data_IF_927032229450
#
_entry.id   IF_927032229450
#
_cell.length_a   1.000
_cell.length_b   1.000
_cell.length_c   1.000
_cell.angle_alpha   90.00
_cell.angle_beta   90.00
_cell.angle_gamma   90.00
#
_symmetry.space_group_name_H-M   'P 1'
#
loop_
_entity.id
_entity.type
_entity.pdbx_description
1 polymer ?
#
# COMPACT_ATOMS: atom_id res chain seq x y z
N UNK A 1 -39.65 -49.20 -4.58
CA UNK A 1 -39.47 -48.57 -6.00
C UNK A 1 -38.08 -47.64 -6.19
N UNK A 2 -38.21 -48.38 -7.27
CA UNK A 2 -36.88 -47.37 -7.82
C UNK A 2 -37.47 -46.29 -9.05
N UNK A 3 -37.33 -45.46 -8.76
CA UNK A 3 -37.71 -44.29 -8.87
C UNK A 3 -36.68 -43.84 -10.24
N UNK A 4 -36.26 -43.76 -11.11
CA UNK A 4 -35.49 -43.36 -12.13
C UNK A 4 -36.18 -41.92 -12.57
N UNK A 5 -35.86 -41.12 -12.08
CA UNK A 5 -35.29 -39.62 -12.48
C UNK A 5 -34.68 -39.31 -13.20
N UNK A 6 -34.98 -39.00 -14.38
CA UNK A 6 -34.20 -38.28 -15.59
C UNK A 6 -33.86 -36.87 -14.91
N UNK A 7 -32.11 -36.67 -14.61
CA UNK A 7 -32.11 -35.05 -14.02
C UNK A 7 -31.79 -34.30 -15.16
N UNK A 8 -31.51 -35.19 -16.54
CA UNK A 8 -30.93 -34.17 -17.72
C UNK A 8 -32.45 -32.81 -18.32
N UNK A 9 -33.36 -33.04 -17.51
CA UNK A 9 -34.49 -32.19 -18.25
C UNK A 9 -34.20 -30.72 -17.26
N UNK A 10 -33.44 -29.83 -16.63
CA UNK A 10 -33.53 -29.22 -16.11
C UNK A 10 -31.44 -28.55 -15.86
N UNK A 11 -31.61 -27.44 -16.35
CA UNK A 11 -29.75 -27.28 -16.27
C UNK A 11 -30.08 -26.48 -14.63
N UNK A 12 -30.91 -26.43 -13.88
CA UNK A 12 -30.98 -25.95 -12.59
C UNK A 12 -30.51 -26.97 -11.71
N UNK A 13 -30.39 -28.03 -12.31
CA UNK A 13 -29.85 -29.15 -11.20
C UNK A 13 -28.38 -29.47 -11.35
N UNK A 14 -27.93 -28.72 -11.94
CA UNK A 14 -26.00 -29.21 -12.15
C UNK A 14 -25.34 -28.52 -10.59
N UNK A 15 -26.12 -28.09 -9.76
CA UNK A 15 -25.04 -28.04 -8.19
C UNK A 15 -25.02 -28.63 -7.59
N UNK A 16 -24.69 -29.42 -6.79
CA UNK A 16 -24.99 -30.63 -5.83
C UNK A 16 -25.45 -30.39 -4.76
N UNK A 17 -27.28 -30.99 -5.17
CA UNK A 17 -28.01 -30.60 -4.21
C UNK A 17 -27.98 -31.46 -3.09
N UNK A 18 -27.94 -30.69 -1.77
CA UNK A 18 -27.40 -31.54 -1.01
C UNK A 18 -28.30 -32.66 -0.35
N UNK A 19 -27.90 -33.39 -0.10
CA UNK A 19 -28.67 -34.95 0.79
C UNK A 19 -29.77 -34.92 1.37
N UNK A 20 -29.88 -34.03 2.06
CA UNK A 20 -30.47 -33.27 3.16
C UNK A 20 -32.26 -32.45 2.18
N UNK A 21 -31.42 -31.76 1.12
CA UNK A 21 -32.62 -30.91 0.64
C UNK A 21 -33.45 -31.66 -0.40
N UNK A 22 -32.69 -33.12 -0.88
CA UNK A 22 -33.42 -34.08 -1.70
C UNK A 22 -34.11 -34.80 -0.61
N UNK A 23 -33.59 -35.67 0.36
CA UNK A 23 -34.54 -36.12 1.55
C UNK A 23 -35.76 -35.47 1.81
N UNK A 24 -35.78 -33.91 1.97
CA UNK A 24 -36.67 -33.13 2.38
C UNK A 24 -38.14 -33.21 1.32
N UNK A 25 -37.36 -33.34 0.09
CA UNK A 25 -37.95 -33.20 -1.28
C UNK A 25 -39.41 -34.53 -1.24
N UNK A 26 -38.36 -35.62 -1.07
CA UNK A 26 -39.07 -36.60 -0.67
C UNK A 26 -39.85 -37.11 0.26
N UNK A 27 -39.78 -36.48 1.20
CA UNK A 27 -40.30 -36.96 2.68
C UNK A 27 -41.55 -36.20 2.54
N UNK A 28 -42.36 -34.85 1.63
CA UNK A 28 -43.00 -34.28 1.69
C UNK A 28 -43.54 -34.68 0.29
N UNK A 29 -42.76 -35.49 -0.69
CA UNK A 29 -43.79 -35.61 -1.92
C UNK A 29 -44.41 -37.35 -1.65
N UNK A 30 -43.92 -37.93 -0.83
CA UNK A 30 -44.22 -39.33 0.08
C UNK A 30 -45.70 -38.77 0.88
N UNK A 31 -45.47 -37.57 1.75
CA UNK A 31 -46.45 -36.83 2.98
C UNK A 31 -47.49 -36.92 2.06
N UNK A 32 -47.41 -35.91 0.82
CA UNK A 32 -48.48 -35.76 0.02
C UNK A 32 -49.31 -36.86 -0.39
N UNK A 33 -48.66 -38.52 -0.86
CA UNK A 33 -48.64 -39.42 -1.82
C UNK A 33 -49.40 -39.96 -1.05
N UNK A 34 -49.44 -40.30 0.58
CA UNK A 34 -49.93 -41.22 1.36
C UNK A 34 -51.09 -39.79 1.90
N UNK A 35 -51.11 -39.10 1.86
CA UNK A 35 -52.23 -37.92 1.82
C UNK A 35 -53.16 -37.75 1.09
N UNK A 36 -52.96 -37.29 0.04
CA UNK A 36 -53.83 -37.07 -1.01
C UNK A 36 -54.59 -38.45 -2.15
N UNK A 37 -54.51 -39.55 -0.99
CA UNK A 37 -55.30 -40.56 -1.88
C UNK A 37 -57.07 -40.65 -1.36
N UNK A 38 -57.24 -39.17 -1.68
CA UNK A 38 -58.92 -38.89 -1.35
C UNK A 38 -59.78 -37.67 -2.11
N UNK A 39 -60.70 -37.99 -2.84
CA UNK A 39 -61.34 -37.52 -3.20
C UNK A 39 -61.93 -36.06 -3.52
N UNK A 40 -62.40 -35.72 -4.96
CA UNK A 40 -62.53 -34.28 -5.48
C UNK A 40 -61.99 -32.64 -4.53
N UNK A 41 -62.77 -33.01 -3.12
CA UNK A 41 -62.76 -31.58 -2.40
C UNK A 41 -61.08 -31.37 -2.23
N UNK A 42 -59.63 -32.19 -2.73
CA UNK A 42 -58.79 -32.12 -2.21
C UNK A 42 -57.68 -31.16 -3.07
N UNK A 43 -57.77 -31.04 -3.78
CA UNK A 43 -57.43 -30.58 -5.31
C UNK A 43 -57.11 -29.20 -5.29
N UNK A 44 -58.59 -28.40 -4.68
CA UNK A 44 -58.50 -26.76 -4.19
C UNK A 44 -57.58 -26.74 -2.97
N UNK A 45 -57.59 -27.38 -1.95
CA UNK A 45 -56.92 -27.18 -1.01
C UNK A 45 -55.12 -27.52 -0.97
N UNK A 46 -54.75 -28.12 -1.90
CA UNK A 46 -53.07 -28.07 -2.33
C UNK A 46 -53.00 -27.59 -3.20
N UNK A 47 -53.51 -27.16 -4.16
CA UNK A 47 -53.61 -25.60 -5.17
C UNK A 47 -53.41 -24.88 -4.06
N UNK A 48 -54.64 -24.20 -3.35
CA UNK A 48 -54.43 -23.25 -2.13
C UNK A 48 -53.02 -23.32 -1.43
N UNK A 49 -52.15 -24.51 -0.96
CA UNK A 49 -51.20 -24.68 0.14
C UNK A 49 -50.01 -24.09 -1.13
N UNK A 50 -50.05 -24.55 -2.58
CA UNK A 50 -48.90 -24.51 -3.44
C UNK A 50 -48.77 -22.85 -3.59
N UNK A 51 -50.09 -22.13 -3.63
CA UNK A 51 -49.98 -20.57 -3.83
C UNK A 51 -49.55 -19.96 -2.57
N UNK A 52 -49.74 -20.60 -0.99
CA UNK A 52 -48.95 -19.87 -0.44
C UNK A 52 -47.79 -20.58 0.12
N UNK A 53 -47.18 -21.13 -0.62
CA UNK A 53 -45.83 -21.30 -0.78
C UNK A 53 -45.07 -20.99 -1.64
N UNK A 54 -45.36 -20.28 -3.05
CA UNK A 54 -45.04 -19.49 -3.68
C UNK A 54 -44.88 -18.11 -3.49
N UNK A 55 -46.32 -17.30 -2.42
CA UNK A 55 -46.04 -16.31 -1.74
C UNK A 55 -44.88 -16.06 -0.93
N UNK A 56 -44.98 -16.78 0.18
CA UNK A 56 -43.76 -17.13 1.20
C UNK A 56 -42.50 -17.17 0.29
N UNK A 57 -42.22 -18.01 -0.98
CA UNK A 57 -41.25 -17.60 -1.20
C UNK A 57 -40.63 -16.07 -2.17
N UNK A 58 -41.79 -15.86 -2.58
CA UNK A 58 -41.55 -13.98 -3.18
C UNK A 58 -41.27 -13.62 -2.22
N UNK A 59 -41.49 -13.19 -0.99
CA UNK A 59 -41.55 -12.18 0.03
C UNK A 59 -40.24 -12.93 0.56
N UNK A 60 -39.91 -14.18 0.39
CA UNK A 60 -38.25 -14.74 0.87
C UNK A 60 -37.26 -13.76 -0.14
N UNK A 61 -37.36 -13.98 -1.35
CA UNK A 61 -37.07 -13.42 -2.25
C UNK A 61 -36.64 -12.01 -2.39
N UNK A 62 -37.67 -11.36 -1.85
CA UNK A 62 -38.15 -10.31 -2.28
C UNK A 62 -37.28 -9.28 -1.09
N UNK A 63 -37.21 -9.74 0.62
CA UNK A 63 -36.76 -9.50 1.40
C UNK A 63 -35.16 -9.78 1.49
N UNK A 64 -34.81 -10.81 0.85
CA UNK A 64 -33.05 -10.94 0.51
C UNK A 64 -32.48 -10.26 -0.32
N UNK A 65 -33.40 -9.94 -1.50
CA UNK A 65 -33.04 -8.79 -2.34
C UNK A 65 -32.57 -7.30 -1.61
N UNK A 66 -33.91 -7.03 -0.76
CA UNK A 66 -33.81 -5.78 -0.14
C UNK A 66 -32.61 -5.65 0.66
N UNK A 67 -32.15 -6.68 1.58
CA UNK A 67 -31.15 -7.01 2.77
C UNK A 67 -29.73 -6.83 1.59
N UNK A 68 -29.47 -7.58 0.52
CA UNK A 68 -28.71 -7.34 -0.61
C UNK A 68 -28.37 -6.04 -0.88
N UNK A 69 -29.43 -5.01 -1.75
CA UNK A 69 -29.82 -3.53 -1.94
C UNK A 69 -28.91 -2.80 -0.79
N UNK A 70 -29.52 -3.30 0.51
CA UNK A 70 -29.11 -2.05 1.43
C UNK A 70 -27.68 -2.80 2.23
N UNK A 71 -27.30 -3.75 2.05
CA UNK A 71 -25.66 -3.76 2.16
C UNK A 71 -24.87 -3.34 0.90
N UNK A 72 -25.17 -3.39 -0.27
CA UNK A 72 -24.48 -2.84 -1.23
C UNK A 72 -24.37 -1.42 -0.83
N UNK A 73 -25.51 -0.56 -0.76
CA UNK A 73 -25.57 0.69 -0.43
C UNK A 73 -24.88 1.49 0.63
N UNK A 74 -24.59 0.67 1.76
CA UNK A 74 -23.67 0.84 3.27
C UNK A 74 -22.10 1.21 2.67
N UNK A 75 -22.39 -0.46 1.96
CA UNK A 75 -20.43 -0.18 1.22
C UNK A 75 -19.81 0.41 0.29
N UNK A 76 -21.01 1.42 -0.71
CA UNK A 76 -20.91 2.14 -1.64
C UNK A 76 -20.59 3.31 -0.77
N UNK A 77 -21.74 3.40 0.31
CA UNK A 77 -21.34 5.23 1.44
C UNK A 77 -20.37 4.61 2.04
N UNK A 78 -19.84 3.84 2.52
CA UNK A 78 -18.35 3.32 3.13
C UNK A 78 -16.94 3.95 2.16
N UNK A 79 -17.04 3.50 0.65
CA UNK A 79 -16.01 3.45 -0.31
C UNK A 79 -16.29 4.65 -0.48
N UNK A 80 -17.04 5.75 -0.27
CA UNK A 80 -16.91 7.24 -0.67
C UNK A 80 -16.43 7.79 -0.05
N UNK A 81 -16.77 7.30 1.49
CA UNK A 81 -16.12 8.24 2.92
C UNK A 81 -14.64 7.72 2.81
N UNK A 82 -14.28 6.44 2.31
CA UNK A 82 -13.19 6.49 2.78
C UNK A 82 -11.80 7.08 1.46
N UNK A 83 -12.71 7.65 0.00
CA UNK A 83 -12.15 8.01 -1.09
C UNK A 83 -12.05 9.70 -0.61
N UNK A 84 -12.95 9.88 0.32
CA UNK A 84 -12.56 11.60 0.59
C UNK A 84 -11.87 11.42 1.33
N UNK A 85 -11.01 10.53 2.52
CA UNK A 85 -10.39 10.74 3.59
C UNK A 85 -8.87 10.70 2.80
N UNK A 86 -8.60 9.67 1.96
CA UNK A 86 -7.85 9.34 1.01
C UNK A 86 -7.61 10.92 0.48
N UNK A 87 -8.57 11.70 -0.43
CA UNK A 87 -7.99 12.83 -0.88
C UNK A 87 -7.61 14.01 -0.21
N UNK A 88 -8.59 14.24 1.39
CA UNK A 88 -7.92 15.28 2.09
C UNK A 88 -6.11 14.52 3.00
N UNK A 89 -6.23 13.46 2.87
CA UNK A 89 -4.77 13.26 3.51
C UNK A 89 -3.93 13.69 1.97
N UNK A 90 -4.09 13.18 0.69
CA UNK A 90 -3.61 13.79 -0.16
C UNK A 90 -2.89 15.12 -0.02
N UNK A 91 -4.15 16.16 -0.09
CA UNK A 91 -3.87 17.67 -0.50
C UNK A 91 -3.02 18.17 1.29
N UNK A 92 -3.77 17.56 2.21
CA UNK A 92 -2.18 18.20 3.11
C UNK A 92 -1.09 17.48 3.26
N UNK A 93 -1.09 16.25 2.85
CA UNK A 93 0.45 15.97 2.15
C UNK A 93 1.48 16.48 1.42
N UNK A 94 0.16 17.43 0.25
CA UNK A 94 0.83 17.89 -1.17
C UNK A 94 1.44 19.42 -0.28
N UNK A 95 0.49 19.92 0.21
CA UNK A 95 0.55 21.28 0.77
C UNK A 95 1.33 20.73 1.95
N UNK A 96 1.98 20.19 2.87
CA UNK A 96 3.01 20.20 3.59
C UNK A 96 4.54 20.05 2.51
N UNK A 97 4.53 19.33 1.54
CA UNK A 97 5.29 19.41 0.62
C UNK A 97 5.93 20.85 0.25
N UNK A 98 4.99 21.26 -0.68
CA UNK A 98 5.12 22.40 -0.88
C UNK A 98 5.40 23.10 0.33
N UNK A 99 5.11 23.46 1.46
CA UNK A 99 5.40 24.87 2.51
C UNK A 99 6.85 24.36 2.57
N UNK A 100 7.37 22.89 2.81
CA UNK A 100 8.32 22.99 3.59
C UNK A 100 9.90 22.99 2.11
N UNK A 101 9.14 23.36 0.76
CA UNK A 101 10.17 23.31 -0.30
C UNK A 101 9.99 24.74 -0.17
N UNK A 102 9.22 25.40 0.27
CA UNK A 102 9.15 27.52 0.19
C UNK A 102 10.35 27.91 1.41
N UNK A 103 10.28 26.89 2.31
CA UNK A 103 10.81 27.03 3.96
C UNK A 103 12.10 27.16 3.24
N UNK A 104 12.67 25.99 2.48
CA UNK A 104 13.62 25.52 1.94
C UNK A 104 14.46 26.65 0.75
N UNK A 105 13.30 27.34 -0.10
CA UNK A 105 14.07 27.86 -0.94
C UNK A 105 14.27 29.33 -0.30
N UNK A 106 13.61 29.56 0.72
CA UNK A 106 13.55 30.97 1.60
C UNK A 106 15.33 30.96 2.08
N UNK A 107 15.87 29.83 3.16
CA UNK A 107 16.55 29.28 3.52
C UNK A 107 18.08 29.74 2.32
N UNK A 108 17.83 29.01 1.01
CA UNK A 108 18.61 29.11 0.09
C UNK A 108 18.86 30.26 -0.26
N UNK A 109 17.82 30.88 -0.32
CA UNK A 109 18.17 32.71 -0.66
C UNK A 109 18.61 33.72 -0.02
N UNK A 110 18.44 33.06 1.56
CA UNK A 110 19.35 34.00 2.56
C UNK A 110 21.17 33.68 2.49
N UNK A 111 21.31 32.08 2.24
CA UNK A 111 22.47 31.88 2.83
C UNK A 111 23.26 31.88 0.72
N UNK A 112 22.51 31.65 0.09
CA UNK A 112 23.06 32.25 -1.63
C UNK A 112 23.52 33.86 -1.62
N UNK A 113 23.46 34.75 -0.80
CA UNK A 113 24.36 36.12 -0.71
C UNK A 113 25.46 36.03 -0.21
N UNK A 114 25.65 34.65 0.52
CA UNK A 114 26.93 35.04 1.80
C UNK A 114 27.72 33.99 0.83
N UNK A 115 27.89 33.22 0.45
CA UNK A 115 29.17 32.39 0.41
C UNK A 115 29.23 31.14 -0.75
N UNK A 116 29.64 31.20 -2.11
CA UNK A 116 30.49 30.25 -3.06
C UNK A 116 30.74 29.35 -2.72
N UNK A 117 31.20 28.95 -1.30
CA UNK A 117 32.19 27.81 -1.15
C UNK A 117 31.85 26.17 -1.21
N UNK A 118 32.26 25.47 -1.29
CA UNK A 118 31.86 24.10 -1.55
C UNK A 118 31.25 24.22 -0.04
N UNK A 119 32.29 23.83 1.11
CA UNK A 119 31.29 23.50 2.33
C UNK A 119 30.63 24.11 2.83
N UNK A 120 29.97 24.84 2.17
CA UNK A 120 28.67 25.59 2.82
C UNK A 120 27.35 24.92 1.64
N UNK A 121 27.70 24.86 0.55
CA UNK A 121 27.05 23.77 -0.04
C UNK A 121 26.63 22.03 0.50
N UNK A 122 27.80 21.47 1.06
CA UNK A 122 27.37 20.55 1.50
C UNK A 122 26.68 20.55 2.87
N UNK A 123 27.33 21.76 3.73
CA UNK A 123 25.96 21.99 5.18
C UNK A 123 24.68 22.01 4.67
N UNK A 124 24.33 22.57 3.81
CA UNK A 124 23.07 22.95 3.10
C UNK A 124 22.39 21.54 2.88
N UNK A 125 22.89 20.86 2.53
CA UNK A 125 22.45 19.88 1.51
C UNK A 125 22.14 18.70 3.04
N UNK A 126 23.06 18.67 3.80
CA UNK A 126 23.35 17.93 4.96
C UNK A 126 21.74 18.71 6.07
N UNK A 127 21.72 19.93 6.65
CA UNK A 127 20.68 20.24 6.83
C UNK A 127 18.90 20.38 6.03
N UNK A 128 19.38 20.90 5.01
CA UNK A 128 18.04 20.23 4.19
C UNK A 128 17.25 19.04 4.41
N UNK A 129 18.52 17.71 4.45
CA UNK A 129 18.05 16.53 4.52
C UNK A 129 17.85 15.95 6.10
N UNK A 130 18.37 16.79 7.37
CA UNK A 130 18.38 16.24 8.66
C UNK A 130 16.41 17.21 8.49
N UNK A 131 16.46 18.48 8.18
CA UNK A 131 15.21 19.30 8.75
C UNK A 131 14.11 18.21 7.97
N UNK A 132 13.99 17.77 6.77
CA UNK A 132 13.08 16.83 5.80
C UNK A 132 13.12 15.32 6.80
N UNK A 133 13.19 15.10 6.92
CA UNK A 133 13.60 13.75 7.89
C UNK A 133 13.01 13.99 9.12
N UNK A 134 13.39 15.03 10.11
CA UNK A 134 12.91 15.21 11.40
C UNK A 134 11.24 15.62 11.14
N UNK A 135 10.92 16.48 10.29
CA UNK A 135 9.17 16.92 9.56
C UNK A 135 8.71 15.38 9.10
N UNK A 136 8.80 14.54 8.15
CA UNK A 136 8.16 13.64 8.06
C UNK A 136 8.49 12.31 8.18
N UNK A 137 9.45 11.92 9.30
CA UNK A 137 9.64 10.82 9.96
C UNK A 137 9.41 10.88 11.30
N UNK A 138 8.82 11.42 11.83
CA UNK A 138 8.79 11.70 13.69
C UNK A 138 8.89 10.76 14.56
N UNK A 139 8.13 9.89 14.14
CA UNK A 139 8.69 8.14 14.52
C UNK A 139 10.24 7.55 14.52
N UNK A 140 10.91 7.97 13.96
CA UNK A 140 12.12 7.65 13.50
C UNK A 140 13.27 8.48 15.10
N UNK A 141 14.31 7.98 14.62
CA UNK A 141 15.11 8.93 15.39
C UNK A 141 16.38 9.34 14.60
N UNK A 142 16.38 10.56 13.44
CA UNK A 142 17.46 11.20 13.32
C UNK A 142 18.66 11.09 14.02
N UNK A 143 20.08 10.41 13.71
CA UNK A 143 21.53 10.73 14.21
C UNK A 143 21.65 11.59 13.03
N UNK A 144 22.72 12.49 13.15
CA UNK A 144 23.33 13.40 12.35
C UNK A 144 25.21 13.07 12.69
N UNK A 145 25.85 12.89 11.90
CA UNK A 145 26.79 11.58 12.40
C UNK A 145 28.22 12.38 10.96
N UNK A 146 27.74 13.15 10.28
CA UNK A 146 28.93 14.49 9.92
C UNK A 146 29.83 14.44 10.62
N UNK A 147 30.10 14.82 11.85
CA UNK A 147 31.29 15.21 12.30
C UNK A 147 31.95 14.03 12.94
N UNK A 148 31.41 12.76 12.72
CA UNK A 148 31.80 10.98 12.75
C UNK A 148 32.96 10.64 11.96
N UNK A 149 34.31 10.52 12.43
CA UNK A 149 35.02 10.13 11.03
C UNK A 149 34.78 8.95 10.71
N UNK A 150 34.29 8.32 9.28
CA UNK A 150 33.94 6.56 8.83
C UNK A 150 32.65 7.22 8.91
N UNK A 151 31.56 7.51 9.16
CA UNK A 151 30.33 7.17 9.54
C UNK A 151 29.57 8.29 8.28
N UNK A 152 28.89 7.59 7.45
CA UNK A 152 27.71 8.31 6.55
C UNK A 152 26.76 10.16 7.10
N UNK A 153 26.45 10.67 6.25
CA UNK A 153 26.23 11.93 6.81
C UNK A 153 25.03 11.61 8.47
N UNK A 154 24.16 11.00 7.61
CA UNK A 154 22.89 10.52 9.00
C UNK A 154 22.54 9.23 8.87
N UNK A 155 22.59 9.00 9.96
CA UNK A 155 21.31 7.76 10.56
C UNK A 155 20.22 7.50 11.00
N UNK A 156 19.43 6.84 10.29
CA UNK A 156 17.84 6.76 10.46
C UNK A 156 17.44 5.77 10.77
N UNK A 157 17.40 5.28 12.43
CA UNK A 157 16.84 4.68 13.16
C UNK A 157 15.36 4.44 13.15
N UNK A 158 14.94 3.17 13.09
CA UNK A 158 13.48 2.67 12.95
C UNK A 158 13.28 1.98 14.16
N UNK A 159 12.29 1.54 14.39
CA UNK A 159 11.71 0.87 15.53
C UNK A 159 11.17 -0.36 14.78
N UNK A 160 10.75 -0.35 13.66
CA UNK A 160 10.18 -1.07 12.50
C UNK A 160 10.85 -1.30 11.81
N UNK A 161 11.93 -1.18 11.32
CA UNK A 161 12.73 -1.05 10.03
C UNK A 161 14.40 -1.04 10.77
N UNK A 162 14.75 -2.07 9.41
CA UNK A 162 16.46 -2.11 9.55
C UNK A 162 16.99 -0.69 9.75
N UNK A 163 18.27 0.48 10.26
CA UNK A 163 18.44 1.41 10.35
C UNK A 163 19.40 1.65 8.69
N UNK A 164 18.61 3.10 8.35
CA UNK A 164 19.17 3.60 6.84
C UNK A 164 20.39 4.34 6.84
N UNK A 165 21.07 4.04 6.36
CA UNK A 165 22.26 4.92 6.39
C UNK A 165 22.46 6.28 5.22
N UNK A 166 22.51 7.42 5.24
CA UNK A 166 22.30 8.64 4.34
C UNK A 166 23.22 9.20 4.07
N UNK A 167 23.89 9.49 2.67
CA UNK A 167 25.03 9.90 2.28
C UNK A 167 24.66 11.11 1.07
N UNK A 168 24.71 12.32 1.46
CA UNK A 168 24.19 13.16 0.60
C UNK A 168 25.52 14.13 -0.38
N UNK A 169 25.30 14.62 -1.22
CA UNK A 169 26.81 15.41 -1.66
C UNK A 169 25.77 16.42 -3.01
N UNK A 170 26.34 17.22 -2.50
CA UNK A 170 25.90 18.67 -3.30
C UNK A 170 26.98 19.08 -4.34
N UNK A 171 27.85 18.64 -5.05
CA UNK A 171 28.88 18.70 -6.41
C UNK A 171 28.24 19.62 -7.02
N UNK A 172 29.25 20.60 -7.28
CA UNK A 172 29.21 21.42 -8.68
C UNK A 172 29.39 20.88 -9.81
N UNK A 173 30.17 19.43 -9.96
CA UNK A 173 30.83 18.78 -11.07
C UNK A 173 30.11 17.55 -11.07
N UNK A 174 30.48 16.30 -11.47
CA UNK A 174 30.43 14.99 -11.21
C UNK A 174 31.01 14.21 -10.06
N UNK A 175 30.04 13.60 -9.09
CA UNK A 175 30.47 13.26 -7.72
C UNK A 175 31.55 12.14 -8.26
N UNK A 176 32.75 12.02 -7.67
CA UNK A 176 34.20 10.99 -8.30
C UNK A 176 33.27 9.66 -7.29
N UNK A 177 33.98 8.34 -7.86
CA UNK A 177 33.48 7.25 -7.76
C UNK A 177 34.60 7.26 -6.40
N UNK A 178 35.39 7.64 -5.60
CA UNK A 178 35.78 7.61 -4.22
C UNK A 178 34.56 7.96 -3.35
N UNK A 179 33.72 8.53 -3.34
CA UNK A 179 32.51 8.94 -2.54
C UNK A 179 31.56 8.05 -2.54
N UNK A 180 31.95 6.83 -3.74
CA UNK A 180 30.89 5.57 -3.42
C UNK A 180 31.38 5.10 -2.98
N UNK A 181 33.00 4.82 -2.71
CA UNK A 181 33.80 3.44 -2.09
C UNK A 181 33.62 4.11 -0.64
N UNK A 182 33.82 5.20 0.04
CA UNK A 182 33.44 5.49 0.78
C UNK A 182 32.20 5.24 1.79
N UNK A 183 31.74 5.64 0.85
CA UNK A 183 29.99 5.41 1.26
C UNK A 183 29.71 3.85 1.27
N UNK A 184 30.67 2.66 0.65
CA UNK A 184 30.18 1.58 0.82
C UNK A 184 31.03 0.74 2.18
N UNK A 185 32.51 1.51 2.22
CA UNK A 185 32.96 0.86 3.36
C UNK A 185 32.30 1.60 4.65
N UNK A 186 31.73 2.64 5.20
CA UNK A 186 30.49 3.34 5.47
C UNK A 186 29.52 2.40 6.12
N UNK A 187 28.88 1.55 5.02
CA UNK A 187 28.12 0.68 4.86
C UNK A 187 28.64 -0.33 5.89
N UNK A 188 29.34 -0.75 5.32
CA UNK A 188 30.08 -2.11 5.81
C UNK A 188 30.78 -2.10 7.25
N UNK A 189 31.28 -1.03 7.56
CA UNK A 189 31.55 -0.51 8.71
C UNK A 189 30.29 -0.72 10.24
N UNK A 190 29.48 0.34 9.75
CA UNK A 190 28.05 0.55 10.41
C UNK A 190 27.53 -1.00 10.42
N UNK A 191 27.76 -2.22 9.94
CA UNK A 191 26.82 -3.43 9.38
C UNK A 191 25.59 -2.40 8.78
N UNK A 192 24.89 -1.32 8.32
CA UNK A 192 24.08 -1.19 7.96
C UNK A 192 23.42 -2.00 6.39
N UNK A 193 22.28 -2.27 6.82
CA UNK A 193 21.49 -3.32 5.29
C UNK A 193 20.57 -2.32 4.47
N UNK A 194 20.74 -1.17 4.98
CA UNK A 194 20.02 -0.32 3.66
C UNK A 194 20.99 0.92 3.75
N UNK A 195 21.28 1.35 2.62
CA UNK A 195 21.68 2.88 2.16
C UNK A 195 20.86 3.28 1.17
N UNK A 196 21.09 5.41 1.45
CA UNK A 196 20.18 5.77 0.39
C UNK A 196 21.88 6.89 0.21
N UNK A 197 22.15 7.32 -1.44
CA UNK A 197 22.95 8.04 -0.97
C UNK A 197 22.40 9.02 -2.82
N UNK A 198 22.63 10.60 -2.07
CA UNK A 198 21.78 11.50 -2.62
C UNK A 198 23.01 12.36 -2.98
N UNK A 199 22.99 12.74 -4.49
CA UNK A 199 23.42 13.73 -4.98
C UNK A 199 22.88 14.73 -6.13
N UNK A 200 22.75 15.60 -5.58
CA UNK A 200 22.13 17.11 -5.48
C UNK A 200 23.12 17.72 -6.63
N UNK A 201 21.79 18.02 -7.81
CA UNK A 201 22.14 18.60 -9.11
C UNK A 201 24.05 18.16 -9.78
N UNK A 202 24.04 17.06 -9.40
CA UNK A 202 25.12 16.53 -10.27
C UNK A 202 24.72 14.67 -10.34
N UNK A 203 25.69 14.67 -11.29
CA UNK A 203 25.90 12.85 -11.62
C UNK A 203 26.63 12.33 -11.09
N UNK A 204 26.54 10.87 -10.53
CA UNK A 204 27.77 10.48 -9.98
C UNK A 204 28.61 9.46 -10.88
N UNK A 205 29.70 9.23 -10.80
CA UNK A 205 30.52 8.47 -11.43
C UNK A 205 30.57 7.07 -11.87
N UNK A 206 30.09 6.28 -12.44
CA UNK A 206 29.96 4.65 -12.48
C UNK A 206 27.84 4.85 -12.34
N UNK A 207 27.35 5.47 -11.83
CA UNK A 207 25.98 5.62 -11.94
C UNK A 207 25.63 6.24 -12.89
N UNK A 208 24.76 5.58 -14.05
CA UNK A 208 24.34 6.13 -15.12
C UNK A 208 22.95 6.71 -15.22
N UNK A 209 21.91 6.10 -14.27
CA UNK A 209 20.82 6.48 -14.13
C UNK A 209 20.60 7.45 -13.13
N UNK A 210 19.43 8.09 -13.20
CA UNK A 210 19.59 9.63 -12.16
C UNK A 210 18.78 8.26 -10.72
N UNK A 211 17.72 7.17 -11.11
CA UNK A 211 17.93 6.02 -9.63
C UNK A 211 17.92 5.05 -10.00
N UNK A 212 19.25 4.24 -9.12
CA UNK A 212 20.06 2.88 -9.39
C UNK A 212 19.57 2.23 -7.91
N UNK A 213 19.38 1.02 -7.79
CA UNK A 213 19.60 0.23 -6.79
C UNK A 213 20.62 -0.90 -6.99
N UNK A 214 21.21 -0.96 -5.83
CA UNK A 214 22.14 -2.28 -6.19
C UNK A 214 22.10 -2.77 -4.66
N UNK A 215 22.32 -4.04 -4.54
CA UNK A 215 22.06 -5.15 -4.36
C UNK A 215 23.35 -5.43 -4.33
N UNK A 216 24.37 -5.63 -2.68
CA UNK A 216 26.06 -5.90 -2.55
C UNK A 216 25.94 -7.36 -2.17
N UNK A 217 26.96 -8.43 -2.42
CA UNK A 217 27.11 -8.92 -1.72
C UNK A 217 26.95 -9.48 -0.46
N UNK A 218 27.01 -8.35 0.23
CA UNK A 218 26.63 -8.39 1.76
C UNK A 218 25.56 -8.09 2.18
N UNK A 219 24.72 -8.78 0.82
CA UNK A 219 23.32 -8.63 0.91
C UNK A 219 23.01 -7.18 1.82
N UNK A 220 23.58 -6.35 1.20
CA UNK A 220 22.54 -5.16 1.84
C UNK A 220 22.41 -4.10 0.31
N UNK A 221 21.31 -3.20 0.58
CA UNK A 221 20.49 -2.47 -0.28
C UNK A 221 20.69 -1.06 -0.17
N UNK A 222 21.63 -0.46 -1.58
CA UNK A 222 22.03 0.62 -1.85
C UNK A 222 20.78 1.38 -3.10
N UNK A 223 20.93 2.34 -2.72
CA UNK A 223 20.00 3.43 -3.58
C UNK A 223 20.60 4.52 -3.43
N UNK A 224 20.87 5.20 -5.43
CA UNK A 224 21.10 5.79 -5.89
C UNK A 224 20.23 7.20 -6.31
N UNK A 225 20.21 7.94 -5.86
CA UNK A 225 19.61 9.02 -6.19
C UNK A 225 20.31 10.52 -6.71
N UNK A 226 20.42 10.57 -8.22
CA UNK A 226 21.61 11.44 -8.38
C UNK A 226 20.77 12.28 -9.85
N UNK A 227 21.34 13.45 -9.51
CA UNK A 227 21.11 14.75 -10.59
C UNK A 227 19.80 14.90 -10.40
N UNK A 228 19.55 15.14 -9.10
CA UNK A 228 18.52 15.48 -8.65
C UNK A 228 18.13 17.24 -7.72
N UNK A 229 17.39 17.69 -8.01
CA UNK A 229 17.25 18.85 -7.35
C UNK A 229 17.12 19.01 -5.95
N UNK A 230 17.03 19.67 -5.06
CA UNK A 230 16.88 19.57 -3.83
C UNK A 230 15.27 20.07 -3.35
N UNK A 231 14.27 18.54 -3.59
CA UNK A 231 13.33 18.86 -3.35
C UNK A 231 12.54 17.87 -2.22
N UNK A 232 12.08 18.19 -1.69
CA UNK A 232 11.33 17.10 -0.52
C UNK A 232 11.43 16.04 -0.49
N UNK A 233 10.02 16.03 -1.98
CA UNK A 233 9.32 14.79 -2.90
C UNK A 233 10.81 13.54 -2.91
N UNK A 234 11.82 13.68 -3.04
CA UNK A 234 12.80 12.83 -3.61
C UNK A 234 13.32 12.16 -2.48
N UNK A 235 13.22 13.09 -1.45
CA UNK A 235 14.18 12.25 0.05
C UNK A 235 12.56 11.11 0.77
N UNK A 236 11.76 11.92 0.98
CA UNK A 236 10.49 11.59 1.42
C UNK A 236 10.27 10.13 0.61
N UNK A 237 10.24 10.08 -0.85
CA UNK A 237 10.08 8.82 -1.81
C UNK A 237 11.12 7.78 -1.46
N UNK A 238 12.53 8.04 -1.15
CA UNK A 238 13.63 6.94 -1.31
C UNK A 238 13.48 6.91 0.19
N UNK A 239 13.18 7.29 0.83
CA UNK A 239 13.07 7.16 2.56
C UNK A 239 11.48 5.80 3.22
N UNK A 240 10.69 6.53 2.33
CA UNK A 240 9.47 5.30 2.15
C UNK A 240 9.80 4.30 1.50
N UNK A 241 10.59 4.10 0.22
CA UNK A 241 10.95 3.55 -0.69
C UNK A 241 11.76 1.90 -0.35
N UNK A 242 12.62 2.56 0.43
CA UNK A 242 13.63 1.59 1.83
C UNK A 242 12.78 1.07 2.43
N UNK A 243 12.10 1.56 3.10
CA UNK A 243 11.54 0.95 4.53
C UNK A 243 10.53 -0.44 3.69
N UNK A 244 9.48 0.37 2.49
CA UNK A 244 8.66 -0.95 1.82
C UNK A 244 9.62 -2.21 1.63
N UNK A 245 10.85 -2.00 0.81
CA UNK A 245 11.23 -3.15 0.28
C UNK A 245 12.12 -3.87 1.25
N UNK A 246 12.16 -3.43 2.74
CA UNK A 246 13.21 -4.06 3.95
C UNK A 246 12.10 -4.79 4.93
N UNK A 247 10.66 -4.64 4.21
CA UNK A 247 9.57 -5.46 5.01
C UNK A 247 8.92 -6.53 4.05
N UNK A 248 9.33 -6.78 2.90
CA UNK A 248 9.15 -7.56 1.82
C UNK A 248 10.41 -8.72 1.49
#
# INVERSE_FOLDING_TARGET
MNFNVDLNINPWFNQSIDNKYLNRILSIGYYIDQNLCIKDDTNDRVLQYLDKLVEINKDEKQYMFNQIQSCNNNYANQINNLLLKINEINDKSTKSIEDANNNFNNLLLDFTGKSKTSSIKGLMAETFLQNTIEEFFKEDQCNVTAQTAHEADIQLISNQHPTILIESKNYSNVVPSKEVIKFNEDMIRTNSKLGIFFSFNSKVTGIKDNFKIIKTDNNSIQLFITNIPMDVKYIVFAIKFMKFISSN
#
